data_IF_557415885391
#
_entry.id   IF_557415885391
#
_cell.length_a   1.000
_cell.length_b   1.000
_cell.length_c   1.000
_cell.angle_alpha   90.00
_cell.angle_beta   90.00
_cell.angle_gamma   90.00
#
_symmetry.space_group_name_H-M   'P 1'
#
loop_
_entity.id
_entity.type
_entity.pdbx_description
1 polymer ?
#
# COMPACT_ATOMS: atom_id res chain seq x y z
N UNK A 1 5.53 -2.20 6.61
CA UNK A 1 5.53 -1.52 5.14
C UNK A 1 4.09 -0.54 5.88
N UNK A 2 3.71 0.08 5.06
CA UNK A 2 2.98 1.58 5.08
C UNK A 2 1.73 1.42 4.76
N UNK A 3 0.60 1.64 4.98
CA UNK A 3 -0.86 1.96 4.81
C UNK A 3 -0.80 3.44 4.37
N UNK A 4 -1.04 3.94 3.09
CA UNK A 4 -1.40 4.98 2.97
C UNK A 4 -2.53 5.29 2.02
N UNK A 5 -3.01 6.19 1.28
CA UNK A 5 -4.01 6.45 0.46
C UNK A 5 -5.61 6.41 1.52
N UNK A 6 -6.31 6.61 0.87
CA UNK A 6 -7.64 6.58 1.32
C UNK A 6 -8.20 6.00 2.72
N UNK A 7 -7.52 4.40 2.92
CA UNK A 7 -7.86 4.09 4.21
C UNK A 7 -7.04 4.24 5.36
N UNK A 8 -5.80 5.11 5.43
CA UNK A 8 -4.69 5.98 6.10
C UNK A 8 -5.78 7.15 6.32
N UNK A 9 -6.14 7.56 5.66
CA UNK A 9 -6.64 8.90 6.04
C UNK A 9 -7.98 8.86 6.48
N UNK A 10 -8.79 7.55 6.85
CA UNK A 10 -10.04 7.45 7.08
C UNK A 10 -11.18 8.11 6.10
N UNK A 11 -10.70 8.64 5.02
CA UNK A 11 -11.73 8.68 3.70
C UNK A 11 -12.10 8.39 2.77
N UNK A 12 -11.75 6.67 3.25
CA UNK A 12 -12.22 5.24 2.07
C UNK A 12 -14.09 5.42 2.41
N UNK A 13 -14.38 4.65 0.78
CA UNK A 13 -15.81 3.84 0.76
C UNK A 13 -15.29 2.72 0.82
N UNK A 14 -16.29 1.71 1.58
CA UNK A 14 -16.31 0.50 1.70
C UNK A 14 -15.45 -0.60 0.94
N UNK A 15 -15.72 -0.17 -0.71
CA UNK A 15 -14.84 -1.25 -1.64
C UNK A 15 -13.77 -0.38 -1.95
N UNK A 16 -13.17 1.10 -1.48
CA UNK A 16 -11.94 1.47 -1.88
C UNK A 16 -10.44 0.29 -1.77
N UNK A 17 -9.88 0.75 -2.45
CA UNK A 17 -8.91 -0.19 -2.66
C UNK A 17 -8.03 0.07 -1.19
N UNK A 18 -6.84 -0.91 -1.68
CA UNK A 18 -5.77 -0.94 -0.25
C UNK A 18 -4.49 -0.44 -0.64
N UNK A 19 -4.25 0.55 -0.45
CA UNK A 19 -2.55 1.28 -0.66
C UNK A 19 -1.53 1.02 -0.11
N UNK A 20 -0.11 0.12 -0.12
CA UNK A 20 0.56 -0.46 0.47
C UNK A 20 1.76 -0.01 0.24
N UNK A 21 2.66 1.02 1.09
CA UNK A 21 4.18 0.86 0.50
C UNK A 21 5.05 -0.20 1.34
N UNK A 22 5.82 -0.97 0.44
CA UNK A 22 6.36 -1.70 0.86
C UNK A 22 8.10 -1.73 0.82
N UNK A 23 8.96 -1.82 1.49
CA UNK A 23 10.62 -1.75 1.15
C UNK A 23 10.81 -3.64 1.83
N UNK A 24 12.05 -3.61 0.82
CA UNK A 24 12.68 -5.02 1.65
C UNK A 24 12.11 -5.93 1.50
N UNK A 25 12.27 -7.33 1.14
CA UNK A 25 11.89 -8.68 0.41
C UNK A 25 11.98 -8.59 -0.94
N UNK A 26 11.09 -9.83 -1.15
CA UNK A 26 10.61 -10.30 -2.67
C UNK A 26 9.44 -9.70 -2.76
N UNK A 27 9.19 -8.36 -2.88
CA UNK A 27 7.71 -7.72 -3.38
C UNK A 27 6.76 -8.55 -3.98
N UNK A 28 7.16 -8.84 -4.90
CA UNK A 28 6.39 -9.38 -6.58
C UNK A 28 5.82 -10.74 -5.61
N UNK A 29 6.93 -11.63 -4.74
CA UNK A 29 6.20 -13.10 -4.19
C UNK A 29 5.14 -12.37 -3.40
N UNK A 30 5.38 -11.14 -2.70
CA UNK A 30 4.33 -10.91 -1.18
C UNK A 30 3.27 -10.58 -2.27
N UNK A 31 3.35 -9.50 -3.25
CA UNK A 31 1.79 -8.95 -4.14
C UNK A 31 1.04 -10.24 -4.70
N UNK A 32 1.64 -11.21 -5.24
CA UNK A 32 1.06 -12.55 -5.61
C UNK A 32 0.41 -13.06 -4.59
N UNK A 33 1.39 -13.44 -3.23
CA UNK A 33 0.31 -14.53 -2.45
C UNK A 33 -0.62 -13.53 -1.60
N UNK A 34 -0.81 -12.26 -1.61
CA UNK A 34 -1.50 -11.71 -0.91
C UNK A 34 -2.96 -11.90 -2.36
N UNK A 35 -2.87 -11.39 -3.29
CA UNK A 35 -3.54 -11.83 -4.94
C UNK A 35 -4.38 -13.28 -4.10
N UNK A 36 -3.34 -14.67 -3.99
CA UNK A 36 -3.87 -15.95 -3.40
C UNK A 36 -4.36 -16.26 -2.29
N UNK A 37 -4.02 -15.80 -1.32
CA UNK A 37 -4.38 -16.35 0.28
C UNK A 37 -5.51 -15.50 0.49
N UNK A 38 -5.75 -13.86 0.19
CA UNK A 38 -6.72 -13.30 0.70
C UNK A 38 -7.87 -13.42 0.34
N UNK A 39 -9.15 -13.40 0.89
CA UNK A 39 -10.03 -13.61 0.52
C UNK A 39 -11.34 -12.82 0.43
N UNK A 40 -10.81 -11.64 -0.31
CA UNK A 40 -11.31 -10.26 -0.27
C UNK A 40 -11.39 -10.03 -1.38
N UNK A 41 -12.69 -9.49 -1.75
CA UNK A 41 -12.49 -8.39 -3.87
C UNK A 41 -12.15 -7.52 -3.29
N UNK A 42 -11.34 -6.70 -2.42
CA UNK A 42 -11.10 -5.42 -2.54
C UNK A 42 -9.59 -5.67 -3.20
N UNK A 43 -8.95 -4.48 -4.03
CA UNK A 43 -7.59 -4.34 -4.45
C UNK A 43 -6.49 -3.95 -3.56
N UNK A 44 -5.39 -4.29 -4.21
CA UNK A 44 -4.17 -4.04 -2.91
C UNK A 44 -3.42 -3.36 -3.73
N UNK A 45 -2.77 -2.22 -3.85
CA UNK A 45 -1.72 -1.50 -5.22
C UNK A 45 -0.52 -1.56 -3.89
N UNK A 46 0.28 -2.43 -4.74
CA UNK A 46 1.64 -1.92 -3.80
C UNK A 46 2.49 -0.92 -4.33
N UNK A 47 3.08 0.08 -3.65
CA UNK A 47 4.48 0.58 -4.01
C UNK A 47 5.77 0.40 -3.34
N UNK A 48 6.60 -0.68 -4.07
CA UNK A 48 7.97 -0.76 -3.79
C UNK A 48 8.71 0.50 -3.73
N UNK A 49 8.90 0.72 -2.38
CA UNK A 49 9.95 1.57 -1.97
C UNK A 49 11.22 1.64 -2.27
N UNK A 50 12.16 0.31 -2.21
CA UNK A 50 13.32 0.38 -2.88
C UNK A 50 13.37 0.63 -4.04
N UNK A 51 13.11 0.98 -4.97
CA UNK A 51 12.77 2.09 -6.37
C UNK A 51 12.28 3.33 -5.89
N UNK A 52 12.73 3.85 -7.27
CA UNK A 52 12.39 5.43 -7.16
C UNK A 52 11.01 5.21 -7.57
N UNK A 53 10.60 6.00 -6.50
CA UNK A 53 9.38 6.95 -6.15
C UNK A 53 8.99 8.14 -6.88
N UNK A 54 7.61 8.66 -7.45
CA UNK A 54 7.76 9.78 -7.61
C UNK A 54 7.68 10.60 -6.39
N UNK A 55 8.37 11.60 -6.17
CA UNK A 55 8.22 12.70 -5.33
C UNK A 55 7.11 13.51 -4.82
N UNK A 56 5.96 13.30 -5.38
CA UNK A 56 4.16 13.59 -5.05
C UNK A 56 4.11 12.42 -4.10
N UNK A 57 4.00 11.29 -5.01
CA UNK A 57 3.50 9.84 -4.46
C UNK A 57 4.87 9.85 -2.86
N UNK A 58 5.81 9.96 -3.01
CA UNK A 58 6.39 9.79 -1.76
C UNK A 58 5.97 10.75 -0.90
N UNK A 59 5.78 11.78 -1.09
CA UNK A 59 5.52 12.93 0.02
C UNK A 59 4.09 12.59 0.27
N UNK A 60 3.15 11.62 -0.33
CA UNK A 60 1.40 11.28 -0.08
C UNK A 60 1.67 10.45 0.98
N UNK A 61 2.43 9.42 0.80
CA UNK A 61 3.38 8.49 1.41
C UNK A 61 3.50 8.60 3.43
N UNK A 62 4.09 9.57 2.77
CA UNK A 62 4.85 9.98 4.16
C UNK A 62 4.05 11.45 4.94
N UNK A 63 2.97 11.65 4.14
CA UNK A 63 2.03 12.63 5.02
C UNK A 63 0.99 11.85 5.46
N UNK A 64 0.38 10.74 4.57
CA UNK A 64 -1.03 10.08 4.91
C UNK A 64 -0.50 8.71 5.68
N UNK A 65 0.51 7.88 6.05
CA UNK A 65 1.30 7.34 6.13
C UNK A 65 1.92 7.69 7.81
N UNK A 66 0.68 7.14 8.59
CA UNK A 66 0.87 7.50 10.12
C UNK A 66 1.84 6.68 10.96
N UNK A 67 2.35 5.59 10.66
CA UNK A 67 3.16 4.77 11.37
C UNK A 67 3.19 3.13 10.18
N UNK A 68 4.66 2.73 10.48
CA UNK A 68 4.71 1.25 10.00
C UNK A 68 3.46 0.31 10.60
N UNK A 69 2.77 -0.83 9.80
CA UNK A 69 2.02 -1.36 10.37
C UNK A 69 2.70 -2.83 10.44
#
# INVERSE_FOLDING_TARGET
>A
MILFGSRARGDYYKTSDIDLAVSGGDISRFSLSVDEETSTLLKFDFVNLDRAVQPELRASIEREGGHPI
#
